data_IF_998256235755
#
_entry.id   IF_998256235755
#
_cell.length_a   1.000
_cell.length_b   1.000
_cell.length_c   1.000
_cell.angle_alpha   90.00
_cell.angle_beta   90.00
_cell.angle_gamma   90.00
#
_symmetry.space_group_name_H-M   'P 1'
#
loop_
_entity.id
_entity.type
_entity.pdbx_description
1 polymer ?
#
# COMPACT_ATOMS: atom_id res chain seq x y z
N UNK A 1 -43.97 11.03 -7.76
CA UNK A 1 -43.91 10.58 -6.54
C UNK A 1 -42.21 10.39 -6.16
N UNK A 2 -41.70 11.45 -5.78
CA UNK A 2 -40.69 11.48 -5.10
C UNK A 2 -40.05 10.80 -3.84
N UNK A 3 -39.14 9.75 -3.64
CA UNK A 3 -39.34 9.19 -2.39
C UNK A 3 -38.89 10.40 -1.37
N UNK A 4 -39.44 10.35 -0.46
CA UNK A 4 -39.07 11.38 1.16
C UNK A 4 -37.54 10.84 1.12
N UNK A 5 -36.36 12.32 1.20
CA UNK A 5 -35.15 12.00 1.43
C UNK A 5 -34.91 11.72 2.58
N UNK A 6 -35.33 10.31 3.27
CA UNK A 6 -35.43 9.96 4.57
C UNK A 6 -33.43 10.64 5.39
N UNK A 7 -34.55 11.60 6.36
CA UNK A 7 -33.43 12.20 7.17
C UNK A 7 -32.70 11.14 8.02
N UNK A 8 -31.74 11.14 7.75
CA UNK A 8 -30.68 9.81 8.07
C UNK A 8 -30.76 10.08 10.00
N UNK A 9 -31.04 9.30 10.37
CA UNK A 9 -30.76 8.90 11.70
C UNK A 9 -29.46 9.47 12.30
N UNK A 10 -29.80 10.04 12.88
CA UNK A 10 -28.29 9.98 14.15
C UNK A 10 -27.95 8.80 14.81
N UNK A 11 -28.21 7.91 14.72
CA UNK A 11 -28.13 6.64 15.01
C UNK A 11 -28.07 5.58 13.47
N UNK A 12 -27.82 5.47 12.27
CA UNK A 12 -27.81 5.46 11.36
C UNK A 12 -25.84 6.38 10.87
N UNK A 13 -25.94 7.40 10.87
CA UNK A 13 -24.85 8.39 10.84
C UNK A 13 -23.45 7.76 11.88
N UNK A 14 -23.90 7.59 13.04
CA UNK A 14 -23.19 6.31 13.94
C UNK A 14 -22.41 5.70 13.42
N UNK A 15 -23.38 5.01 13.31
CA UNK A 15 -23.09 3.26 12.75
C UNK A 15 -22.13 2.91 11.34
N UNK A 16 -22.62 4.09 10.37
CA UNK A 16 -21.67 4.65 9.16
C UNK A 16 -20.38 5.24 9.45
N UNK A 17 -20.42 5.58 10.62
CA UNK A 17 -19.06 6.09 11.02
C UNK A 17 -18.04 4.83 11.31
N UNK A 18 -18.69 3.91 12.36
CA UNK A 18 -17.90 2.91 12.89
C UNK A 18 -17.53 2.52 11.89
N UNK A 19 -18.42 1.93 10.92
CA UNK A 19 -17.50 0.90 10.04
C UNK A 19 -16.60 1.62 9.07
N UNK A 20 -16.82 3.25 8.89
CA UNK A 20 -15.52 3.97 8.29
C UNK A 20 -14.44 3.96 8.90
N UNK A 21 -14.32 3.71 10.21
CA UNK A 21 -13.46 4.37 11.32
C UNK A 21 -12.73 2.26 10.85
N UNK A 22 -13.76 1.40 11.43
CA UNK A 22 -12.54 0.18 11.20
C UNK A 22 -12.46 -0.23 9.81
N UNK A 23 -12.54 -0.16 8.87
CA UNK A 23 -12.33 0.24 7.08
C UNK A 23 -10.82 0.95 7.04
N UNK A 24 -10.52 1.62 7.87
CA UNK A 24 -9.36 3.07 7.73
C UNK A 24 -8.44 2.32 8.57
N UNK A 25 -8.78 1.15 10.09
CA UNK A 25 -8.14 0.15 10.42
C UNK A 25 -7.36 -1.01 9.83
N UNK A 26 -8.55 -1.63 9.06
CA UNK A 26 -8.48 -2.72 8.18
C UNK A 26 -7.04 -1.93 7.24
N UNK A 27 -7.85 -1.35 6.74
CA UNK A 27 -6.96 -0.65 5.45
C UNK A 27 -5.20 0.01 5.54
N UNK A 28 -5.24 0.30 7.17
CA UNK A 28 -3.79 0.29 7.10
C UNK A 28 -3.09 -0.69 7.58
N UNK A 29 -3.58 -1.63 8.73
CA UNK A 29 -3.16 -2.99 8.68
C UNK A 29 -2.79 -3.93 7.58
N UNK A 30 -3.70 -3.71 6.62
CA UNK A 30 -3.53 -4.18 5.14
C UNK A 30 -2.43 -3.79 4.58
N UNK A 31 -1.44 -2.79 4.34
CA UNK A 31 -0.74 -1.71 3.81
C UNK A 31 0.49 -2.59 4.83
N UNK A 32 0.47 -2.47 5.78
CA UNK A 32 1.32 -3.43 6.47
C UNK A 32 1.45 -4.44 6.34
N UNK A 33 0.95 -5.14 6.63
CA UNK A 33 0.89 -6.99 6.14
C UNK A 33 1.43 -7.30 4.51
N UNK A 34 1.28 -6.65 3.77
CA UNK A 34 1.50 -6.52 2.20
C UNK A 34 3.17 -5.92 2.02
N UNK A 35 3.43 -5.22 2.61
CA UNK A 35 4.72 -4.81 2.85
C UNK A 35 5.43 -6.23 2.66
N UNK A 36 5.20 -6.92 4.08
CA UNK A 36 5.87 -8.14 4.55
C UNK A 36 5.55 -9.12 3.74
N UNK A 37 4.49 -9.57 3.02
CA UNK A 37 4.57 -10.52 1.87
C UNK A 37 5.78 -9.83 0.55
N UNK A 38 5.80 -8.81 0.25
CA UNK A 38 6.59 -8.10 -0.71
C UNK A 38 7.81 -8.65 -0.55
N UNK A 39 8.22 -8.08 0.91
CA UNK A 39 9.83 -8.40 1.20
C UNK A 39 10.11 -10.14 1.06
N UNK A 40 9.18 -11.25 1.77
CA UNK A 40 9.33 -12.12 1.61
C UNK A 40 9.58 -12.84 0.30
N UNK A 41 8.31 -12.34 -0.80
CA UNK A 41 8.17 -12.78 -2.50
C UNK A 41 9.49 -12.69 -2.75
N UNK A 42 10.09 -10.71 -2.66
CA UNK A 42 11.16 -10.11 -3.34
C UNK A 42 12.84 -11.17 -2.79
N UNK A 43 12.22 -11.50 -1.66
CA UNK A 43 13.68 -12.11 -1.44
C UNK A 43 13.69 -13.46 -1.83
N UNK A 44 12.70 -14.36 -1.98
CA UNK A 44 12.58 -15.57 -2.31
C UNK A 44 13.36 -15.57 -4.07
N UNK A 45 12.63 -14.17 -4.67
CA UNK A 45 12.76 -13.94 -6.24
C UNK A 45 13.88 -13.40 -5.92
N UNK A 46 14.75 -13.09 -4.96
CA UNK A 46 16.15 -12.77 -5.34
C UNK A 46 16.94 -13.74 -5.23
N UNK A 47 16.69 -14.35 -4.38
CA UNK A 47 17.35 -16.33 -4.16
C UNK A 47 18.09 -16.93 -5.65
N UNK A 48 16.49 -16.99 -5.98
CA UNK A 48 16.44 -17.81 -7.42
C UNK A 48 17.51 -16.65 -8.66
N UNK A 49 17.09 -15.65 -8.56
CA UNK A 49 17.74 -14.85 -9.58
C UNK A 49 19.72 -14.75 -9.25
N UNK A 50 19.61 -14.51 -8.26
CA UNK A 50 20.77 -14.33 -7.60
C UNK A 50 21.81 -15.01 -7.04
N UNK A 51 21.27 -16.53 -6.53
CA UNK A 51 22.08 -17.67 -5.86
C UNK A 51 22.71 -18.33 -7.06
N UNK A 52 24.19 -17.59 -7.03
CA UNK A 52 25.70 -18.46 -7.52
C UNK A 52 25.43 -19.97 -7.11
N UNK A 53 25.87 -20.65 -8.34
CA UNK A 53 25.63 -22.12 -8.45
C UNK A 53 24.59 -22.57 -7.84
N UNK A 54 23.49 -22.23 -7.22
CA UNK A 54 22.26 -22.68 -6.75
C UNK A 54 21.26 -23.05 -8.12
N UNK A 55 21.12 -22.63 -9.19
CA UNK A 55 20.10 -22.23 -10.44
C UNK A 55 20.66 -22.32 -11.77
N UNK A 56 20.52 -23.11 -12.75
CA UNK A 56 20.42 -22.86 -14.21
C UNK A 56 20.71 -21.50 -14.39
N UNK A 57 21.29 -21.21 -15.26
CA UNK A 57 21.35 -19.69 -16.22
C UNK A 57 19.90 -19.04 -16.51
N UNK A 58 19.07 -19.89 -17.23
CA UNK A 58 17.74 -19.92 -17.35
C UNK A 58 16.86 -19.30 -15.86
N UNK A 59 16.83 -20.24 -15.52
CA UNK A 59 15.82 -19.74 -14.13
C UNK A 59 16.17 -18.68 -13.25
N UNK A 60 18.05 -18.37 -13.30
CA UNK A 60 18.31 -16.95 -12.85
C UNK A 60 17.79 -15.51 -13.79
N UNK A 61 17.51 -16.28 -14.80
CA UNK A 61 17.40 -14.73 -15.89
C UNK A 61 15.61 -15.04 -15.22
N UNK A 62 15.19 -16.03 -15.66
CA UNK A 62 13.06 -16.01 -15.03
C UNK A 62 13.31 -14.88 -13.61
N UNK A 63 14.26 -15.33 -12.82
CA UNK A 63 13.38 -14.80 -11.71
C UNK A 63 14.19 -12.99 -11.90
N UNK A 64 15.31 -12.44 -12.58
CA UNK A 64 15.77 -11.48 -12.63
C UNK A 64 13.96 -10.58 -13.73
N UNK A 65 13.57 -11.12 -14.50
CA UNK A 65 12.42 -10.68 -15.31
C UNK A 65 11.21 -10.83 -14.30
N UNK A 66 10.92 -11.78 -13.44
CA UNK A 66 10.02 -12.15 -12.62
C UNK A 66 9.88 -10.52 -11.34
N UNK A 67 11.25 -10.29 -10.79
CA UNK A 67 10.85 -9.38 -9.65
C UNK A 67 10.98 -7.79 -10.31
N UNK A 68 10.81 -7.63 -11.18
CA UNK A 68 10.13 -6.21 -12.25
C UNK A 68 8.69 -6.68 -11.88
N UNK A 69 8.17 -7.83 -12.23
CA UNK A 69 6.95 -7.89 -12.16
C UNK A 69 6.07 -8.01 -11.05
N UNK A 70 6.61 -8.84 -9.97
CA UNK A 70 6.56 -8.22 -8.45
C UNK A 70 6.71 -7.16 -7.93
N UNK A 71 7.97 -6.28 -8.11
CA UNK A 71 7.81 -5.30 -8.20
C UNK A 71 6.52 -3.93 -8.42
N UNK A 72 6.29 -4.43 -9.66
CA UNK A 72 5.07 -3.70 -10.41
C UNK A 72 3.55 -4.04 -9.61
N UNK A 73 3.55 -5.04 -9.91
CA UNK A 73 1.75 -5.52 -9.38
C UNK A 73 1.86 -4.93 -7.47
N UNK A 74 2.62 -5.23 -6.82
CA UNK A 74 2.74 -4.37 -5.39
C UNK A 74 2.96 -3.36 -5.34
N UNK A 75 3.80 -2.61 -6.07
CA UNK A 75 3.40 -1.10 -6.66
C UNK A 75 1.97 -0.44 -6.37
N UNK A 76 1.55 -1.46 -8.30
CA UNK A 76 0.14 -1.28 -8.20
C UNK A 76 -0.90 -1.60 -7.20
N UNK A 77 -0.55 -2.16 -6.56
CA UNK A 77 -1.72 -3.02 -5.16
C UNK A 77 -1.36 -1.59 -4.22
N UNK A 78 -0.23 -1.34 -3.80
CA UNK A 78 -0.09 -0.32 -2.46
C UNK A 78 -0.58 1.23 -3.12
N UNK A 79 -0.46 1.56 -4.40
CA UNK A 79 -1.32 2.80 -5.00
C UNK A 79 -2.91 3.09 -4.81
N UNK A 80 -3.64 1.12 -5.25
CA UNK A 80 -4.90 1.63 -4.79
C UNK A 80 -5.31 1.60 -3.42
N UNK A 81 -4.54 0.77 -2.37
CA UNK A 81 -4.59 0.45 -1.27
C UNK A 81 -4.91 2.14 -0.33
N UNK A 82 -3.67 2.88 -0.98
CA UNK A 82 -3.78 4.42 -0.69
C UNK A 82 -4.35 4.85 -0.72
N UNK A 83 -5.17 5.01 -2.23
CA UNK A 83 -6.56 5.51 -2.49
C UNK A 83 -7.77 5.28 -1.49
N UNK A 84 -7.95 4.17 -1.73
CA UNK A 84 -9.39 3.64 -0.84
C UNK A 84 -9.00 4.06 0.57
N UNK A 85 -7.72 4.19 1.44
CA UNK A 85 -7.69 4.58 2.90
C UNK A 85 -7.46 6.12 2.67
N UNK A 86 -7.54 6.65 1.62
CA UNK A 86 -7.66 8.17 1.86
C UNK A 86 -9.21 8.40 1.86
N UNK A 87 -9.75 7.70 0.82
CA UNK A 87 -11.14 8.04 0.62
C UNK A 87 -12.10 7.98 1.73
N UNK A 88 -11.54 6.84 3.19
CA UNK A 88 -12.38 6.49 3.71
C UNK A 88 -12.20 7.13 4.97
N UNK A 89 -10.59 7.46 4.70
CA UNK A 89 -10.46 8.92 6.06
C UNK A 89 -10.98 10.39 5.91
N UNK A 90 -11.17 10.70 4.46
CA UNK A 90 -11.73 11.81 4.42
C UNK A 90 -13.81 11.53 4.50
N UNK A 91 -13.96 10.24 4.97
CA UNK A 91 -15.21 10.10 4.51
C UNK A 91 -15.09 10.36 6.85
N UNK A 92 -14.56 9.31 7.12
CA UNK A 92 -14.98 9.78 8.52
C UNK A 92 -14.37 11.21 9.21
N UNK A 93 -13.75 11.79 8.15
CA UNK A 93 -13.60 13.21 8.96
C UNK A 93 -15.26 14.40 8.27
N UNK A 94 -15.45 14.07 7.80
CA UNK A 94 -16.73 14.36 7.03
C UNK A 94 -18.54 13.99 7.99
N UNK A 95 -17.26 12.02 8.99
CA UNK A 95 -18.78 12.11 9.28
C UNK A 95 -18.45 12.68 10.82
N UNK A 96 -17.51 12.67 11.11
CA UNK A 96 -16.88 13.19 12.56
C UNK A 96 -17.95 14.67 12.81
N UNK A 97 -17.50 15.54 11.78
CA UNK A 97 -17.76 17.08 11.88
C UNK A 97 -19.44 17.10 11.92
N UNK A 98 -20.05 16.19 11.47
CA UNK A 98 -21.65 16.23 11.22
C UNK A 98 -21.98 15.44 13.08
N UNK A 99 -21.37 14.86 13.72
CA UNK A 99 -21.76 13.88 14.97
C UNK A 99 -20.93 14.85 16.03
N UNK A 100 -20.41 15.72 15.60
CA UNK A 100 -19.28 16.29 17.01
C UNK A 100 -18.47 15.30 17.54
N UNK A 101 -17.78 14.28 17.03
CA UNK A 101 -16.84 13.66 17.63
C UNK A 101 -15.38 14.47 16.71
N UNK A 102 -14.00 13.86 17.72
CA UNK A 102 -13.07 14.48 17.59
C UNK A 102 -12.07 13.15 17.58
N UNK A 103 -11.95 11.97 17.07
CA UNK A 103 -11.43 10.88 17.47
C UNK A 103 -9.93 10.87 15.99
N UNK A 104 -10.43 10.99 14.88
CA UNK A 104 -10.04 11.22 13.35
C UNK A 104 -9.89 12.84 13.21
N UNK A 105 -10.12 13.24 13.61
CA UNK A 105 -9.67 15.40 13.44
C UNK A 105 -8.38 15.88 14.32
N UNK A 106 -8.24 15.20 15.31
CA UNK A 106 -6.94 15.22 15.86
C UNK A 106 -6.24 13.84 15.46
N UNK A 107 -6.03 13.54 14.47
CA UNK A 107 -5.30 12.77 13.88
C UNK A 107 -3.93 14.23 12.96
N UNK A 108 -2.57 13.56 13.68
CA UNK A 108 -1.51 14.57 13.11
C UNK A 108 -1.51 14.90 11.47
N UNK A 109 -2.08 15.84 10.75
CA UNK A 109 -1.88 16.14 9.71
C UNK A 109 -0.79 16.35 9.01
N UNK A 110 -0.66 15.77 7.70
CA UNK A 110 0.80 15.87 7.18
C UNK A 110 1.50 17.56 7.11
N UNK A 111 2.79 17.76 8.10
CA UNK A 111 3.51 18.80 8.05
C UNK A 111 4.27 18.38 6.97
N UNK A 112 4.98 20.29 6.29
CA UNK A 112 6.28 20.08 5.11
C UNK A 112 7.19 18.88 5.69
N UNK A 113 7.41 18.53 7.17
CA UNK A 113 8.58 17.64 7.63
C UNK A 113 8.28 16.24 7.71
N UNK A 114 6.53 16.25 7.34
CA UNK A 114 6.42 14.38 7.28
C UNK A 114 5.40 14.58 6.25
N UNK A 115 6.51 14.35 5.05
CA UNK A 115 5.55 13.77 3.56
C UNK A 115 4.05 12.72 3.85
N UNK A 116 3.09 13.01 3.27
CA UNK A 116 2.05 11.74 3.03
C UNK A 116 2.72 10.77 2.89
N UNK A 117 2.05 9.91 3.63
CA UNK A 117 2.52 8.03 3.63
C UNK A 117 2.50 7.66 1.96
N UNK A 118 1.41 8.02 1.09
CA UNK A 118 1.71 7.85 -0.18
C UNK A 118 3.10 8.23 -0.98
N UNK A 119 3.84 9.10 -0.84
CA UNK A 119 5.19 9.80 -1.49
C UNK A 119 6.03 8.87 -0.78
N UNK A 120 6.36 8.31 0.41
CA UNK A 120 7.07 7.32 1.23
C UNK A 120 6.90 6.39 0.74
N UNK A 121 5.70 5.59 0.55
CA UNK A 121 5.50 3.95 -0.33
C UNK A 121 6.06 4.52 -1.84
N UNK A 122 6.04 5.48 -2.68
CA UNK A 122 6.07 5.54 -4.09
C UNK A 122 7.83 5.81 -3.88
N UNK A 123 8.39 6.67 -3.16
CA UNK A 123 9.73 6.27 -2.99
C UNK A 123 10.40 4.80 -2.39
N UNK A 124 10.11 4.05 -1.62
CA UNK A 124 10.44 3.31 -1.23
C UNK A 124 10.18 2.11 -2.83
N UNK A 125 9.32 2.13 -3.03
CA UNK A 125 9.56 1.20 -4.44
C UNK A 125 9.88 1.74 -5.16
N UNK A 126 10.50 2.84 -5.65
CA UNK A 126 11.17 3.61 -6.42
C UNK A 126 12.55 3.34 -6.18
N UNK A 127 13.12 3.15 -5.00
CA UNK A 127 14.68 2.74 -4.46
C UNK A 127 14.96 1.07 -4.72
N UNK A 128 13.80 0.23 -4.56
CA UNK A 128 13.60 -0.97 -4.87
C UNK A 128 13.73 -1.67 -6.31
N UNK A 129 12.73 -0.48 -6.84
CA UNK A 129 13.40 -1.06 -8.22
C UNK A 129 14.41 -0.38 -8.56
N UNK A 130 15.32 0.79 -8.43
CA UNK A 130 16.13 1.24 -8.72
C UNK A 130 17.68 0.26 -8.31
N UNK A 131 17.19 -0.01 -6.97
CA UNK A 131 18.39 -1.07 -6.79
C UNK A 131 18.41 -2.62 -7.35
N UNK A 132 16.74 -2.97 -8.04
CA UNK A 132 16.91 -4.48 -8.55
C UNK A 132 17.21 -4.04 -10.36
N UNK A 133 17.19 -2.68 -10.68
CA UNK A 133 18.60 -2.47 -12.05
C UNK A 133 19.58 -2.84 -11.61
N UNK A 134 20.22 -2.24 -10.79
CA UNK A 134 21.24 -2.20 -10.55
C UNK A 134 21.69 -3.73 -10.18
N UNK A 135 21.23 -4.77 -9.36
CA UNK A 135 21.65 -5.87 -9.01
C UNK A 135 21.77 -6.42 -10.64
N UNK A 136 20.78 -6.26 -11.45
CA UNK A 136 20.44 -7.08 -12.69
C UNK A 136 21.87 -6.85 -13.79
N UNK A 137 22.25 -5.42 -13.53
CA UNK A 137 23.59 -5.19 -14.45
C UNK A 137 24.80 -5.56 -13.68
N UNK A 138 24.76 -5.31 -12.42
CA UNK A 138 25.93 -5.91 -11.79
C UNK A 138 26.78 -6.90 -11.95
N UNK A 139 25.64 -7.67 -11.78
CA UNK A 139 25.50 -9.32 -11.19
C UNK A 139 25.74 -10.34 -13.18
N UNK A 140 26.71 -10.50 -14.18
CA UNK A 140 26.83 -11.05 -14.80
C UNK A 140 26.04 -12.61 -14.51
N UNK A 141 25.42 -13.25 -15.68
CA UNK A 141 24.50 -14.39 -16.00
C UNK A 141 25.72 -15.56 -16.22
N UNK A 142 26.94 -15.36 -16.04
CA UNK A 142 28.11 -16.39 -16.79
C UNK A 142 29.46 -15.84 -15.71
N UNK A 143 29.48 -17.27 -14.46
CA UNK A 143 30.81 -17.41 -13.79
C UNK A 143 30.60 -18.74 -13.11
#
# INVERSE_FOLDING_TARGET
>A
MGEPVQERSREDLRHEYSEVVQNVRHYSNLRFAIFTIFFAVMGGVGFVAFGQGQFAADAALVGRIAGFAVIAVFWLYEERAGQVFEHYRKLAVKLEHTLNYSECTTWPSPTVFSPPAIVINRLIFLLVALLWVYAVFAVPLGR
#
